data_IF_492235709766
#
_entry.id   IF_492235709766
#
_cell.length_a   1.000
_cell.length_b   1.000
_cell.length_c   1.000
_cell.angle_alpha   90.00
_cell.angle_beta   90.00
_cell.angle_gamma   90.00
#
_symmetry.space_group_name_H-M   'P 1'
#
loop_
_entity.id
_entity.type
_entity.pdbx_description
1 polymer ?
#
# COMPACT_ATOMS: atom_id res chain seq x y z
N UNK A 1 -12.47 -9.48 1.80
CA UNK A 1 -11.33 -10.71 2.21
C UNK A 1 -10.37 -10.34 0.76
N UNK A 2 -8.92 -11.20 1.22
CA UNK A 2 -8.05 -10.88 -0.07
C UNK A 2 -8.50 -12.52 -0.49
N UNK A 3 -8.47 -12.75 -1.43
CA UNK A 3 -8.35 -13.87 -2.30
C UNK A 3 -7.29 -14.04 -3.39
N UNK A 4 -6.42 -15.19 -3.34
CA UNK A 4 -5.42 -15.25 -4.57
C UNK A 4 -5.85 -17.04 -5.01
N UNK A 5 -6.60 -16.84 -6.36
CA UNK A 5 -6.53 -17.91 -7.19
C UNK A 5 -6.05 -18.89 -7.40
N UNK A 6 -6.78 -19.92 -8.38
CA UNK A 6 -5.57 -21.42 -8.64
C UNK A 6 -4.53 -20.99 -9.68
N UNK A 7 -5.19 -19.67 -10.39
CA UNK A 7 -4.08 -19.10 -11.68
C UNK A 7 -2.94 -18.06 -11.04
N UNK A 8 -3.20 -18.13 -9.85
CA UNK A 8 -2.18 -17.09 -9.01
C UNK A 8 -2.57 -15.72 -8.68
N UNK A 9 -3.98 -15.31 -9.62
CA UNK A 9 -4.41 -13.69 -9.80
C UNK A 9 -4.72 -13.64 -7.99
N UNK A 10 -4.22 -12.06 -7.97
CA UNK A 10 -4.63 -11.29 -6.07
C UNK A 10 -5.66 -10.51 -6.14
N UNK A 11 -6.71 -10.54 -5.22
CA UNK A 11 -8.02 -9.63 -5.41
C UNK A 11 -7.87 -9.34 -4.27
N UNK A 12 -8.17 -8.43 -3.37
CA UNK A 12 -8.46 -7.54 -1.97
C UNK A 12 -9.80 -6.84 -2.11
N UNK A 13 -10.36 -6.57 -1.27
CA UNK A 13 -11.48 -5.29 -0.73
C UNK A 13 -11.04 -4.06 -0.93
N UNK A 14 -10.41 -3.80 -0.92
CA UNK A 14 -9.55 -2.64 -0.84
C UNK A 14 -9.21 -2.57 -2.06
N UNK A 15 -9.29 -2.72 -3.32
CA UNK A 15 -9.24 -3.01 -4.89
C UNK A 15 -7.85 -2.77 -4.94
N UNK A 16 -6.79 -3.99 -4.60
CA UNK A 16 -5.97 -4.26 -4.26
C UNK A 16 -5.74 -5.34 -5.54
N UNK A 17 -4.88 -5.55 -6.71
CA UNK A 17 -5.34 -6.60 -7.51
C UNK A 17 -4.01 -6.29 -8.24
N UNK A 18 -3.56 -7.79 -8.19
CA UNK A 18 -2.35 -7.83 -9.59
C UNK A 18 -2.14 -8.97 -9.52
N UNK A 19 -1.29 -9.79 -10.56
CA UNK A 19 -1.10 -11.28 -11.33
C UNK A 19 0.50 -11.45 -11.47
N UNK A 20 0.80 -13.13 -11.18
CA UNK A 20 1.86 -13.02 -11.42
C UNK A 20 2.61 -13.36 -13.05
N UNK A 21 3.92 -12.87 -13.14
CA UNK A 21 4.30 -13.02 -14.48
C UNK A 21 4.46 -14.11 -15.07
N UNK A 22 3.85 -15.61 -14.01
CA UNK A 22 4.01 -16.75 -14.33
C UNK A 22 2.64 -17.22 -14.62
N UNK A 23 1.54 -16.64 -14.65
CA UNK A 23 0.18 -16.70 -14.32
C UNK A 23 0.13 -18.17 -15.63
N UNK A 24 -0.72 -19.59 -14.40
CA UNK A 24 -1.00 -20.81 -14.70
C UNK A 24 -1.04 -21.37 -13.39
N UNK A 25 -2.12 -22.66 -13.98
CA UNK A 25 -2.41 -23.92 -12.39
C UNK A 25 -1.03 -24.62 -12.25
N UNK A 26 -1.02 -24.82 -10.98
CA UNK A 26 -0.14 -25.56 -10.58
C UNK A 26 1.44 -25.62 -10.07
N UNK A 27 0.96 -24.17 -10.62
CA UNK A 27 2.72 -23.12 -9.57
C UNK A 27 2.22 -23.22 -8.36
N UNK A 28 3.28 -23.88 -7.81
CA UNK A 28 3.50 -23.67 -6.16
C UNK A 28 3.79 -22.07 -6.00
N UNK A 29 2.92 -21.38 -4.93
CA UNK A 29 2.83 -19.98 -4.75
C UNK A 29 2.41 -19.75 -3.14
N UNK A 30 3.68 -18.33 -3.19
CA UNK A 30 3.79 -17.76 -1.30
C UNK A 30 3.19 -16.38 -1.63
N UNK A 31 2.45 -15.81 -0.80
CA UNK A 31 2.02 -14.40 -0.61
C UNK A 31 2.96 -14.13 0.63
N UNK A 32 3.60 -13.45 0.12
CA UNK A 32 4.32 -12.75 1.81
C UNK A 32 4.73 -11.19 1.88
N UNK A 33 4.46 -10.84 3.32
CA UNK A 33 4.56 -9.49 3.46
C UNK A 33 6.16 -9.28 4.18
N UNK A 34 7.07 -8.85 2.57
CA UNK A 34 8.43 -8.88 3.43
C UNK A 34 8.39 -7.73 4.25
N UNK A 35 10.39 -7.83 4.72
CA UNK A 35 10.35 -6.48 6.11
C UNK A 35 9.84 -5.09 5.67
N UNK A 36 10.33 -5.30 4.11
CA UNK A 36 10.06 -3.51 3.90
C UNK A 36 8.75 -3.24 3.46
N UNK A 37 7.59 -3.82 4.04
CA UNK A 37 6.63 -3.72 4.24
C UNK A 37 5.57 -4.19 2.57
N UNK A 38 6.13 -4.63 1.65
CA UNK A 38 5.78 -4.72 0.39
C UNK A 38 5.39 -6.52 0.66
N UNK A 39 3.84 -6.04 -0.18
CA UNK A 39 3.53 -7.45 -0.41
C UNK A 39 3.99 -8.09 -1.37
N UNK A 40 4.65 -9.43 -1.58
CA UNK A 40 5.34 -10.26 -3.11
C UNK A 40 4.60 -11.44 -3.29
N UNK A 41 4.63 -11.81 -4.59
CA UNK A 41 4.16 -13.33 -4.70
C UNK A 41 5.60 -13.89 -5.05
N UNK A 42 5.61 -14.80 -4.64
CA UNK A 42 6.71 -15.47 -4.92
C UNK A 42 6.10 -16.68 -5.68
N UNK A 43 6.38 -17.58 -6.57
CA UNK A 43 6.65 -18.65 -7.44
C UNK A 43 7.98 -19.47 -7.19
N UNK A 44 7.23 -21.12 -6.80
CA UNK A 44 8.41 -21.36 -6.42
C UNK A 44 9.17 -22.10 -8.13
N UNK A 45 10.21 -21.86 -7.79
CA UNK A 45 11.30 -21.87 -9.45
C UNK A 45 12.14 -23.70 -9.06
N UNK A 46 11.30 -24.89 -9.62
CA UNK A 46 11.50 -26.07 -9.63
C UNK A 46 13.30 -26.14 -9.91
N UNK A 47 13.46 -25.62 -11.01
CA UNK A 47 15.16 -25.66 -11.70
C UNK A 47 16.02 -24.82 -10.33
N UNK A 48 16.15 -24.09 -9.66
CA UNK A 48 16.81 -23.73 -8.74
C UNK A 48 16.29 -24.12 -7.36
N UNK A 49 15.55 -24.83 -7.09
CA UNK A 49 14.99 -25.03 -6.18
C UNK A 49 14.51 -23.76 -4.91
N UNK A 50 14.34 -22.71 -5.68
CA UNK A 50 14.04 -21.46 -4.90
C UNK A 50 12.73 -20.94 -5.56
N UNK A 51 12.90 -20.19 -4.08
CA UNK A 51 11.46 -19.21 -4.71
C UNK A 51 11.78 -17.49 -4.94
N UNK A 52 11.02 -17.70 -6.66
CA UNK A 52 11.17 -16.15 -7.30
C UNK A 52 10.08 -15.11 -7.53
N UNK A 53 10.47 -13.96 -7.19
CA UNK A 53 9.40 -13.19 -6.98
C UNK A 53 8.56 -12.97 -8.64
N UNK A 54 7.50 -13.10 -8.89
CA UNK A 54 6.62 -13.25 -10.07
C UNK A 54 5.37 -12.15 -10.17
N UNK A 55 4.88 -11.71 -8.82
CA UNK A 55 4.77 -10.35 -8.88
C UNK A 55 5.07 -9.66 -7.56
N UNK A 56 4.42 -8.05 -7.24
CA UNK A 56 4.29 -7.13 -6.33
C UNK A 56 3.47 -6.35 -6.89
N UNK A 57 2.63 -5.85 -6.11
CA UNK A 57 1.63 -4.56 -6.21
C UNK A 57 2.48 -3.38 -7.11
N UNK A 58 1.37 -3.29 -7.90
CA UNK A 58 1.77 -1.68 -7.72
C UNK A 58 1.55 -0.59 -6.83
N UNK A 59 1.96 -0.58 -6.19
CA UNK A 59 1.68 0.68 -4.95
C UNK A 59 1.48 2.06 -5.12
N UNK A 60 0.06 2.20 -5.38
CA UNK A 60 -0.78 3.62 -5.68
C UNK A 60 -0.33 4.11 -3.86
N UNK A 61 1.02 4.77 -3.45
CA UNK A 61 1.38 5.02 -2.26
C UNK A 61 0.57 5.74 -1.70
N UNK A 62 -0.58 6.84 -2.26
CA UNK A 62 -1.12 7.34 -1.70
C UNK A 62 -2.85 6.31 -0.85
N UNK A 63 -2.85 5.25 -1.40
CA UNK A 63 -3.37 3.91 -0.91
C UNK A 63 -3.44 2.99 0.22
N UNK A 64 -1.71 3.59 0.42
CA UNK A 64 -1.15 2.96 1.73
C UNK A 64 -2.04 3.64 3.20
N UNK A 65 -2.52 2.95 3.85
CA UNK A 65 -3.03 3.46 5.09
C UNK A 65 -1.88 3.77 5.95
N UNK A 66 -2.10 4.79 6.54
CA UNK A 66 -1.52 5.54 7.48
C UNK A 66 -0.06 6.58 7.33
N UNK A 67 -0.40 6.82 5.42
CA UNK A 67 0.67 7.59 4.70
C UNK A 67 1.04 8.68 5.16
N UNK A 68 -0.52 9.27 5.36
CA UNK A 68 -0.54 10.52 5.72
C UNK A 68 -0.68 11.32 7.34
N UNK A 69 -0.88 10.35 8.07
CA UNK A 69 -1.28 10.25 9.56
C UNK A 69 -2.31 10.89 9.96
N UNK A 70 -2.78 11.35 10.89
CA UNK A 70 -4.21 11.55 11.41
C UNK A 70 -4.83 12.89 10.73
N UNK A 71 -5.80 13.26 10.03
CA UNK A 71 -6.59 14.33 9.30
C UNK A 71 -5.46 14.69 8.15
N UNK A 72 -4.47 13.94 7.71
CA UNK A 72 -3.66 14.38 6.38
C UNK A 72 -4.16 13.57 4.85
N UNK A 73 -4.22 14.62 4.17
CA UNK A 73 -4.80 14.05 3.15
C UNK A 73 -3.35 13.68 1.74
N UNK A 74 -3.34 12.68 1.21
CA UNK A 74 -2.40 12.24 0.08
C UNK A 74 -2.49 12.46 -1.05
N UNK A 75 -1.63 13.36 -2.04
CA UNK A 75 -1.77 13.89 -2.90
C UNK A 75 -0.28 13.67 -3.76
N UNK A 76 -0.47 13.80 -5.74
CA UNK A 76 0.41 13.42 -5.36
C UNK A 76 0.88 14.47 -6.32
N UNK A 77 2.06 15.29 -6.32
CA UNK A 77 2.99 16.22 -6.82
C UNK A 77 4.71 16.52 -6.75
N UNK A 78 5.20 15.44 -7.99
CA UNK A 78 5.16 14.60 -8.81
C UNK A 78 5.21 13.17 -7.78
N UNK A 79 5.90 13.29 -6.86
CA UNK A 79 5.51 12.02 -5.64
C UNK A 79 4.61 11.93 -5.14
N UNK A 80 3.85 11.20 -4.25
CA UNK A 80 3.08 10.88 -3.00
C UNK A 80 3.40 12.18 -1.79
N UNK A 81 2.58 13.33 -1.87
CA UNK A 81 2.71 14.13 -0.57
C UNK A 81 1.83 14.24 0.24
N UNK A 82 1.69 14.59 1.63
CA UNK A 82 0.73 14.67 2.43
C UNK A 82 0.50 16.44 2.80
N UNK A 83 -0.72 16.60 2.57
CA UNK A 83 -1.01 18.13 2.52
C UNK A 83 -2.33 17.84 3.84
N UNK A 84 -2.58 19.58 4.65
CA UNK A 84 -3.74 19.27 5.47
C UNK A 84 -5.08 19.83 4.26
N UNK A 85 -5.97 19.28 4.79
CA UNK A 85 -7.27 20.00 4.32
C UNK A 85 -7.49 21.37 5.12
N UNK A 86 -8.85 22.35 4.07
CA UNK A 86 -9.50 23.61 4.46
C UNK A 86 -9.26 23.81 5.91
N UNK A 87 -8.72 24.82 6.92
CA UNK A 87 -9.26 24.58 8.15
C UNK A 87 -8.09 24.42 9.29
N UNK A 88 -7.16 23.06 8.57
CA UNK A 88 -5.77 22.10 9.20
C UNK A 88 -4.42 22.95 9.03
N UNK A 89 -3.76 22.67 9.75
CA UNK A 89 -2.17 22.76 9.75
C UNK A 89 -1.45 21.67 10.42
N UNK A 90 -0.17 21.36 10.07
CA UNK A 90 0.74 20.87 10.84
C UNK A 90 0.65 20.65 11.95
N UNK A 91 0.90 19.42 12.54
CA UNK A 91 0.60 19.05 14.16
C UNK A 91 2.21 20.19 14.29
N UNK A 92 3.38 19.67 13.48
CA UNK A 92 4.44 20.21 13.63
C UNK A 92 5.21 20.65 12.41
N UNK A 93 5.67 21.82 12.81
CA UNK A 93 5.98 22.83 11.68
C UNK A 93 7.08 21.82 10.66
N UNK A 94 6.65 21.65 9.26
CA UNK A 94 8.19 21.03 8.71
C UNK A 94 7.93 19.48 8.59
N UNK A 95 6.98 18.88 9.59
CA UNK A 95 7.04 17.22 9.72
C UNK A 95 5.37 17.24 9.15
N UNK A 96 5.01 16.55 7.93
CA UNK A 96 4.07 16.17 7.37
C UNK A 96 3.77 14.64 7.80
N UNK A 97 4.34 14.11 8.24
CA UNK A 97 4.54 12.64 9.25
C UNK A 97 3.49 13.19 10.30
N UNK A 98 3.50 13.86 10.92
CA UNK A 98 2.98 14.06 12.22
C UNK A 98 1.04 14.21 12.30
N UNK A 99 0.75 14.67 10.57
CA UNK A 99 -0.45 14.68 10.31
C UNK A 99 -0.81 16.12 10.83
N UNK A 100 -2.31 16.16 10.63
CA UNK A 100 -3.39 18.03 10.81
C UNK A 100 -3.59 18.04 12.33
N UNK A 101 -3.83 19.18 12.43
CA UNK A 101 -4.80 19.57 13.56
C UNK A 101 -5.97 20.86 13.30
N UNK A 102 -6.84 21.07 13.66
CA UNK A 102 -7.58 21.84 13.11
C UNK A 102 -6.93 23.44 13.99
N UNK A 103 -7.22 24.78 12.94
CA UNK A 103 -6.54 26.18 13.41
C UNK A 103 -7.76 26.76 14.25
N UNK A 104 -8.81 25.92 14.76
CA UNK A 104 -10.08 26.71 15.15
C UNK A 104 -10.27 25.40 16.28
N UNK A 105 -10.93 26.14 17.32
CA UNK A 105 -11.26 25.15 18.74
C UNK A 105 -12.93 24.64 18.40
N UNK A 106 -12.76 23.69 18.30
CA UNK A 106 -13.88 22.06 18.01
C UNK A 106 -14.88 22.73 19.13
N UNK A 107 -14.48 23.04 20.39
CA UNK A 107 -15.83 23.29 21.73
C UNK A 107 -16.34 24.59 21.40
N UNK A 108 -15.70 25.14 20.84
CA UNK A 108 -16.86 26.42 20.80
C UNK A 108 -17.84 26.80 19.66
N UNK A 109 -17.86 25.81 19.05
CA UNK A 109 -19.15 25.96 17.73
C UNK A 109 -20.19 25.05 17.83
#
# INVERSE_FOLDING_TARGET
VPILDDMGRFTSSDRMNFSPSDIGLGVKRRLTMDLDSTLRLYSLNHTIKDWEVSSMPDLERCRVHGLCWENGICIYRPSPTCTCPHGFETKVPGDWNQGCKPKFNIFLQ
#
